data_IF_801151180690
#
_entry.id   IF_801151180690
#
_cell.length_a   1.000
_cell.length_b   1.000
_cell.length_c   1.000
_cell.angle_alpha   90.00
_cell.angle_beta   90.00
_cell.angle_gamma   90.00
#
_symmetry.space_group_name_H-M   'P 1'
#
loop_
_entity.id
_entity.type
_entity.pdbx_description
1 polymer ?
#
# COMPACT_ATOMS: atom_id res chain seq x y z
N UNK A 1 -30.01 -7.38 12.27
CA UNK A 1 -28.48 -8.42 12.75
C UNK A 1 -27.21 -7.72 12.62
N UNK A 2 -26.87 -8.21 14.10
CA UNK A 2 -25.28 -6.65 13.67
C UNK A 2 -24.57 -7.19 13.06
N UNK A 3 -24.38 -5.79 12.15
CA UNK A 3 -22.89 -5.54 11.53
C UNK A 3 -21.84 -5.45 12.28
N UNK A 4 -21.95 -5.07 13.60
CA UNK A 4 -20.83 -4.93 14.29
C UNK A 4 -20.08 -6.09 14.80
N UNK A 5 -21.01 -7.73 14.74
CA UNK A 5 -20.10 -8.16 15.41
C UNK A 5 -19.41 -8.93 14.32
N UNK A 6 -19.85 -9.53 13.00
CA UNK A 6 -19.46 -9.46 11.98
C UNK A 6 -17.98 -8.75 11.85
N UNK A 7 -17.89 -7.61 11.18
CA UNK A 7 -16.79 -6.95 11.38
C UNK A 7 -15.67 -6.98 12.71
N UNK A 8 -15.98 -7.12 13.78
CA UNK A 8 -14.81 -7.69 14.77
C UNK A 8 -14.64 -9.01 14.31
N UNK A 9 -15.28 -10.27 13.55
CA UNK A 9 -14.66 -11.59 13.45
C UNK A 9 -13.92 -11.50 12.31
N UNK A 10 -14.16 -10.70 11.21
CA UNK A 10 -12.49 -10.05 10.09
C UNK A 10 -11.62 -9.46 10.40
N UNK A 11 -11.88 -8.68 11.80
CA UNK A 11 -10.66 -8.09 12.42
C UNK A 11 -10.00 -8.91 12.71
N UNK A 12 -10.70 -9.97 14.13
CA UNK A 12 -9.96 -11.21 14.24
C UNK A 12 -9.65 -11.98 13.01
N UNK A 13 -9.98 -12.08 12.07
CA UNK A 13 -9.56 -13.54 11.04
C UNK A 13 -8.39 -12.34 10.27
N UNK A 14 -8.38 -11.30 9.95
CA UNK A 14 -7.25 -10.81 9.24
C UNK A 14 -5.73 -10.93 10.04
N UNK A 15 -5.82 -10.83 11.41
CA UNK A 15 -4.97 -10.92 12.15
C UNK A 15 -3.81 -12.35 12.41
N UNK A 16 -4.71 -13.09 11.84
CA UNK A 16 -4.57 -15.07 11.36
C UNK A 16 -4.17 -15.09 10.17
N UNK A 17 -4.64 -14.24 8.98
CA UNK A 17 -3.86 -14.48 7.46
C UNK A 17 -2.55 -13.90 7.44
N UNK A 18 -1.64 -13.93 8.02
CA UNK A 18 0.02 -13.44 7.77
C UNK A 18 0.56 -15.16 7.95
N UNK A 19 0.63 -15.52 6.18
CA UNK A 19 1.29 -16.60 5.95
C UNK A 19 2.82 -16.43 5.69
N UNK A 20 3.43 -15.19 5.87
CA UNK A 20 4.46 -14.99 5.31
C UNK A 20 5.69 -15.07 6.69
N UNK A 21 6.80 -15.29 7.13
CA UNK A 21 7.77 -15.38 8.40
C UNK A 21 8.09 -13.91 7.99
N UNK A 22 8.74 -13.32 7.21
CA UNK A 22 9.23 -12.40 6.44
C UNK A 22 8.16 -10.89 6.59
N UNK A 23 6.84 -10.96 6.44
CA UNK A 23 5.80 -10.30 6.92
C UNK A 23 6.08 -9.91 8.30
N UNK A 24 5.86 -11.37 8.95
CA UNK A 24 6.05 -11.31 10.16
C UNK A 24 7.07 -10.42 10.61
N UNK A 25 8.33 -10.89 10.14
CA UNK A 25 9.95 -10.04 10.70
C UNK A 25 9.20 -8.64 10.24
N UNK A 26 8.78 -8.13 9.55
CA UNK A 26 8.36 -6.72 8.85
C UNK A 26 7.40 -6.02 9.81
N UNK A 27 6.48 -7.04 10.46
CA UNK A 27 5.32 -6.43 11.72
C UNK A 27 6.05 -6.24 12.92
N UNK A 28 6.80 -7.27 13.29
CA UNK A 28 7.52 -7.29 14.76
C UNK A 28 9.08 -6.15 15.22
N UNK A 29 9.43 -5.97 13.43
CA UNK A 29 10.51 -5.31 13.67
C UNK A 29 9.98 -3.40 13.91
N UNK A 30 8.03 -3.27 13.17
CA UNK A 30 7.43 -2.82 14.09
C UNK A 30 7.41 -2.48 15.54
N UNK A 31 7.96 -1.98 16.18
CA UNK A 31 7.63 -1.63 17.94
C UNK A 31 5.73 -1.60 18.06
N UNK A 32 5.27 -0.28 17.24
CA UNK A 32 4.04 -0.01 17.54
C UNK A 32 2.68 -0.61 16.38
N UNK A 33 2.31 -1.12 16.42
CA UNK A 33 1.16 -1.84 15.26
C UNK A 33 0.14 -0.43 14.37
N UNK A 34 1.25 0.57 14.16
CA UNK A 34 0.85 2.19 13.56
C UNK A 34 1.38 2.20 12.05
N UNK A 35 0.64 2.35 11.34
CA UNK A 35 0.81 2.17 9.48
C UNK A 35 1.03 4.45 8.86
N UNK A 36 2.02 4.32 8.33
CA UNK A 36 2.05 5.90 7.47
C UNK A 36 1.18 5.14 6.39
N UNK A 37 0.17 5.50 5.27
CA UNK A 37 -0.25 5.33 3.92
C UNK A 37 0.77 5.99 3.52
N UNK A 38 0.37 5.38 2.34
CA UNK A 38 1.71 6.47 1.25
C UNK A 38 0.49 7.07 0.78
N UNK A 39 0.73 8.57 0.43
CA UNK A 39 -0.37 9.73 0.08
C UNK A 39 0.68 10.59 -0.61
N UNK A 40 0.80 10.75 -1.75
CA UNK A 40 1.20 11.45 -2.79
C UNK A 40 2.84 11.33 -3.03
N UNK A 41 3.11 11.42 -4.10
CA UNK A 41 5.08 11.51 -4.24
C UNK A 41 5.75 12.13 -3.55
N UNK A 42 4.67 13.54 -2.93
CA UNK A 42 5.32 14.92 -2.32
C UNK A 42 4.93 15.08 -0.93
N UNK A 43 4.34 14.13 -0.46
CA UNK A 43 3.99 13.91 0.95
C UNK A 43 4.56 13.16 1.37
N UNK A 44 4.43 11.67 0.97
CA UNK A 44 5.23 10.19 1.85
C UNK A 44 6.79 10.58 1.49
N UNK A 45 7.52 11.34 1.40
CA UNK A 45 9.00 11.21 0.55
C UNK A 45 9.92 10.36 1.57
N UNK A 46 10.98 10.52 0.97
CA UNK A 46 12.02 10.00 2.28
C UNK A 46 11.91 10.43 3.37
N UNK A 47 12.29 11.60 4.15
CA UNK A 47 12.25 12.17 4.77
C UNK A 47 11.37 11.72 6.18
N UNK A 48 9.75 11.78 5.67
CA UNK A 48 8.87 11.25 6.46
C UNK A 48 8.94 9.54 6.62
N UNK A 49 9.40 8.69 5.54
CA UNK A 49 9.00 7.45 5.58
C UNK A 49 10.42 7.19 6.46
N UNK A 50 11.19 7.61 6.52
CA UNK A 50 12.54 7.50 7.60
C UNK A 50 12.49 7.35 8.67
N UNK A 51 12.01 8.78 8.98
CA UNK A 51 11.34 8.99 10.47
C UNK A 51 10.24 7.95 10.83
N UNK A 52 9.11 7.73 10.28
CA UNK A 52 8.28 6.74 10.34
C UNK A 52 8.80 5.39 10.96
N UNK A 53 9.53 5.05 10.05
CA UNK A 53 10.01 3.47 10.19
C UNK A 53 11.14 3.44 11.47
N UNK A 54 11.90 4.60 11.66
CA UNK A 54 13.29 4.73 13.07
C UNK A 54 12.19 4.90 13.80
N UNK A 55 11.15 5.47 14.51
CA UNK A 55 10.02 5.36 15.61
C UNK A 55 9.29 4.37 15.49
N UNK A 56 9.67 3.24 15.25
CA UNK A 56 9.37 1.86 15.04
C UNK A 56 7.34 1.49 14.36
N UNK A 57 7.06 2.13 13.73
CA UNK A 57 5.89 2.01 12.72
C UNK A 57 6.34 1.66 11.45
N UNK A 58 5.28 1.24 10.47
CA UNK A 58 5.60 0.87 9.20
C UNK A 58 5.13 2.14 8.33
N UNK A 59 6.53 2.68 7.55
CA UNK A 59 6.34 3.63 6.31
C UNK A 59 6.39 3.12 5.29
N UNK A 60 5.78 3.98 3.88
CA UNK A 60 5.68 3.76 3.02
C UNK A 60 5.74 4.79 2.09
N UNK A 61 6.46 5.04 1.02
CA UNK A 61 6.96 5.95 0.10
C UNK A 61 5.58 5.56 -0.98
N UNK A 62 5.05 6.64 -1.52
CA UNK A 62 4.52 6.33 -2.55
C UNK A 62 5.18 6.64 -4.21
N UNK A 63 4.98 5.41 -4.47
CA UNK A 63 5.41 5.63 -5.86
C UNK A 63 4.70 6.91 -7.25
N UNK A 64 5.57 7.46 -7.83
CA UNK A 64 4.52 8.25 -8.77
C UNK A 64 3.68 7.75 -9.52
N UNK A 65 2.36 8.25 -10.24
CA UNK A 65 1.83 7.97 -10.86
C UNK A 65 1.77 7.70 -12.38
N UNK A 66 2.96 8.47 -12.38
CA UNK A 66 3.31 7.98 -13.81
C UNK A 66 4.53 7.16 -13.90
N UNK A 67 5.16 6.71 -14.59
CA UNK A 67 6.30 5.58 -14.89
C UNK A 67 7.55 6.57 -14.70
N UNK A 68 8.27 7.12 -13.68
CA UNK A 68 9.04 7.42 -13.53
C UNK A 68 10.59 6.82 -12.63
N UNK A 69 10.85 5.54 -13.65
CA UNK A 69 11.83 4.94 -12.55
C UNK A 69 12.87 5.41 -11.98
N UNK A 70 13.65 6.37 -12.35
CA UNK A 70 15.19 6.85 -12.12
C UNK A 70 14.95 7.65 -10.93
N UNK A 71 13.07 8.64 -11.07
CA UNK A 71 12.85 9.51 -9.79
C UNK A 71 12.89 8.47 -8.25
N UNK A 72 11.83 7.36 -8.94
CA UNK A 72 11.56 6.12 -7.74
C UNK A 72 12.77 5.48 -7.13
N UNK A 73 13.89 5.52 -8.08
CA UNK A 73 14.97 4.71 -7.38
C UNK A 73 15.73 5.79 -6.79
N UNK A 74 16.07 6.92 -7.44
CA UNK A 74 16.42 8.23 -5.70
C UNK A 74 15.84 8.01 -4.83
N UNK A 75 14.51 8.00 -4.92
CA UNK A 75 13.08 8.01 -3.59
C UNK A 75 13.96 6.66 -2.64
N UNK A 76 14.07 5.51 -3.34
CA UNK A 76 14.30 4.40 -2.40
C UNK A 76 15.37 4.47 -2.19
N UNK A 77 16.68 4.85 -2.42
CA UNK A 77 18.30 4.89 -1.99
C UNK A 77 18.44 6.05 -1.55
N UNK A 78 17.51 7.56 -1.44
CA UNK A 78 17.54 8.22 -0.05
C UNK A 78 16.74 8.00 0.64
N UNK A 79 15.92 7.33 0.79
CA UNK A 79 15.28 6.70 2.02
C UNK A 79 16.38 6.03 2.75
N UNK A 80 16.59 5.15 1.95
CA UNK A 80 18.09 4.45 2.91
C UNK A 80 19.38 4.70 3.39
N UNK A 81 19.19 6.28 2.89
CA UNK A 81 20.75 6.77 3.78
C UNK A 81 20.39 7.36 4.85
N UNK A 82 18.60 7.29 5.31
CA UNK A 82 18.51 7.83 6.36
C UNK A 82 17.69 6.76 7.14
N UNK A 83 17.84 5.70 6.62
CA UNK A 83 17.46 4.73 7.64
C UNK A 83 17.53 3.26 7.27
N UNK A 84 18.38 2.16 8.51
CA UNK A 84 18.71 1.06 8.00
C UNK A 84 17.13 -0.11 8.34
N UNK A 85 16.62 0.09 8.35
CA UNK A 85 14.90 -0.13 9.27
C UNK A 85 14.35 -0.35 7.63
N UNK A 86 13.35 -1.89 7.41
CA UNK A 86 12.63 -1.67 6.25
C UNK A 86 11.41 -1.15 5.93
N UNK A 87 11.11 -0.82 4.90
CA UNK A 87 10.09 0.27 4.46
C UNK A 87 9.80 -0.58 3.09
N UNK A 88 8.52 0.19 2.94
CA UNK A 88 7.75 -0.30 1.78
C UNK A 88 7.40 0.89 0.87
N UNK A 89 7.17 0.06 -0.51
CA UNK A 89 6.28 1.44 -1.46
C UNK A 89 4.91 0.93 -1.85
N UNK A 90 3.95 2.18 -2.32
CA UNK A 90 2.80 1.80 -2.44
C UNK A 90 2.54 2.12 -3.88
N UNK A 91 2.15 1.49 -4.42
CA UNK A 91 1.11 1.85 -6.24
C UNK A 91 0.14 1.32 -6.15
N UNK A 92 -0.30 2.32 -6.82
CA UNK A 92 -1.97 2.32 -7.61
C UNK A 92 -2.16 1.57 -8.87
N UNK A 93 -2.85 0.31 -8.97
CA UNK A 93 -2.35 0.27 -10.17
C UNK A 93 -3.62 -0.13 -11.29
N UNK A 94 -4.36 1.06 -11.16
CA UNK A 94 -5.18 2.03 -12.19
C UNK A 94 -4.39 3.05 -13.08
N UNK A 95 -2.88 3.24 -12.73
CA UNK A 95 -2.04 3.58 -13.51
C UNK A 95 -1.21 3.14 -13.94
N UNK A 96 0.03 3.42 -15.21
CA UNK A 96 1.33 2.82 -15.69
C UNK A 96 2.10 2.68 -14.40
N UNK A 97 2.43 1.72 -14.44
CA UNK A 97 3.17 0.72 -13.16
C UNK A 97 4.15 0.24 -13.57
N UNK A 98 4.22 -0.66 -14.22
CA UNK A 98 5.50 -1.83 -14.73
C UNK A 98 6.79 -1.69 -14.86
N UNK A 99 7.39 0.22 -14.99
CA UNK A 99 8.47 0.42 -15.30
C UNK A 99 8.75 0.91 -13.51
N UNK A 100 7.76 1.50 -13.14
CA UNK A 100 8.25 1.68 -11.30
C UNK A 100 7.91 0.22 -10.49
N UNK A 101 7.60 -0.78 -11.15
CA UNK A 101 7.24 -2.05 -10.27
C UNK A 101 8.79 -2.71 -10.58
N UNK A 102 9.26 -2.59 -11.74
CA UNK A 102 10.49 -3.40 -11.72
C UNK A 102 11.90 -2.85 -10.82
N UNK A 103 11.59 -1.30 -10.48
CA UNK A 103 12.41 -0.81 -9.97
C UNK A 103 12.13 -1.19 -8.36
N UNK A 104 10.90 -1.01 -8.44
CA UNK A 104 10.55 -1.72 -6.80
C UNK A 104 10.78 -3.12 -6.31
N UNK A 105 10.75 -4.10 -6.96
CA UNK A 105 11.22 -5.59 -7.00
C UNK A 105 12.93 -5.74 -7.21
N UNK A 106 13.52 -4.92 -8.37
CA UNK A 106 15.31 -4.44 -8.51
C UNK A 106 15.65 -4.01 -6.58
N UNK A 107 14.91 -3.28 -6.59
CA UNK A 107 15.81 -2.38 -4.95
C UNK A 107 15.39 -3.35 -3.87
N UNK A 108 14.32 -4.33 -4.39
CA UNK A 108 14.31 -5.51 -2.86
C UNK A 108 13.65 -4.49 -1.83
N UNK A 109 12.56 -3.76 -2.14
CA UNK A 109 11.72 -2.98 -0.80
C UNK A 109 11.03 -4.05 -0.02
N UNK A 110 10.61 -3.77 1.16
CA UNK A 110 10.60 -4.75 2.20
C UNK A 110 8.74 -5.29 1.94
N UNK A 111 8.18 -4.29 1.54
CA UNK A 111 6.85 -4.90 1.12
C UNK A 111 6.43 -3.63 0.08
N UNK A 112 5.63 -4.07 -0.93
CA UNK A 112 4.98 -3.88 -2.06
C UNK A 112 3.54 -3.04 -1.61
N UNK A 113 3.08 -1.97 -1.44
CA UNK A 113 1.67 -2.26 -1.12
C UNK A 113 0.63 -1.94 -2.00
N UNK A 114 -0.52 -2.18 -2.44
CA UNK A 114 -1.23 -2.64 -3.96
C UNK A 114 -2.47 -1.75 -3.67
N UNK A 115 -2.92 -0.69 -4.24
CA UNK A 115 -4.46 0.10 -4.13
C UNK A 115 -5.21 0.10 -5.72
N UNK A 116 -6.19 0.29 -5.77
CA UNK A 116 -6.99 0.41 -6.81
C UNK A 116 -7.05 -0.46 -8.18
N UNK A 117 -6.69 -1.93 -7.75
CA UNK A 117 -6.95 -2.76 -8.88
C UNK A 117 -6.55 -4.11 -7.78
N UNK A 118 -6.66 -5.22 -8.47
CA UNK A 118 -6.42 -6.55 -8.03
C UNK A 118 -4.97 -7.01 -8.27
N UNK A 119 -4.60 -8.03 -6.78
CA UNK A 119 -3.44 -8.86 -7.47
C UNK A 119 -3.27 -9.75 -7.92
N UNK A 120 -3.30 -9.93 -9.43
CA UNK A 120 -3.20 -11.13 -9.98
C UNK A 120 -2.22 -12.13 -9.57
N UNK A 121 -2.33 -14.04 -9.46
CA UNK A 121 -1.38 -14.39 -9.24
C UNK A 121 -0.30 -14.73 -9.71
N UNK A 122 -0.28 -13.79 -10.85
CA UNK A 122 1.38 -13.85 -11.73
C UNK A 122 1.70 -12.36 -11.13
N UNK A 123 1.44 -11.38 -10.64
CA UNK A 123 1.87 -9.89 -9.93
C UNK A 123 2.24 -10.45 -8.77
N UNK A 124 1.87 -11.27 -7.76
CA UNK A 124 2.24 -12.07 -6.51
C UNK A 124 3.59 -13.10 -6.68
N UNK A 125 3.16 -13.93 -7.76
CA UNK A 125 4.31 -14.84 -7.96
C UNK A 125 5.89 -14.02 -8.34
N UNK A 126 5.15 -12.83 -9.31
CA UNK A 126 6.80 -11.99 -10.09
C UNK A 126 7.43 -11.27 -8.83
N UNK A 127 6.63 -10.98 -7.80
CA UNK A 127 6.84 -10.11 -6.64
C UNK A 127 7.80 -10.50 -5.89
N UNK A 128 7.02 -12.07 -5.52
CA UNK A 128 7.64 -13.22 -4.07
C UNK A 128 8.70 -13.59 -4.65
N UNK A 129 9.00 -14.03 -6.10
CA UNK A 129 10.38 -14.42 -7.29
C UNK A 129 11.72 -13.32 -6.67
N UNK A 130 11.21 -11.93 -6.34
CA UNK A 130 12.22 -11.20 -5.79
C UNK A 130 12.60 -11.30 -4.40
N UNK A 131 11.64 -11.38 -3.09
CA UNK A 131 12.11 -11.67 -2.11
C UNK A 131 10.75 -10.57 -1.13
N UNK A 132 10.58 -9.90 -1.99
CA UNK A 132 9.34 -8.51 -1.79
C UNK A 132 8.18 -9.00 -1.51
N UNK A 133 7.85 -8.11 -0.57
CA UNK A 133 6.00 -8.93 0.09
C UNK A 133 4.85 -7.90 -0.44
N UNK A 134 3.58 -8.55 -0.83
CA UNK A 134 2.74 -7.75 -1.32
C UNK A 134 1.42 -7.57 -0.16
N UNK A 135 0.83 -6.97 0.14
CA UNK A 135 -0.27 -6.27 0.77
C UNK A 135 -1.08 -5.11 -0.30
N UNK A 136 -2.17 -5.51 -0.73
CA UNK A 136 -3.25 -4.82 -1.45
C UNK A 136 -3.86 -4.28 -0.12
N UNK A 137 -4.69 -3.29 -0.43
CA UNK A 137 -5.92 -2.73 0.35
C UNK A 137 -7.18 -2.78 -0.03
N UNK A 138 -8.04 -3.27 0.38
CA UNK A 138 -9.64 -3.85 0.42
C UNK A 138 -10.49 -2.85 0.96
N UNK A 139 -11.52 -3.17 0.52
CA UNK A 139 -12.68 -1.90 0.84
C UNK A 139 -13.71 -3.14 1.16
N UNK A 140 -14.02 -4.20 1.04
CA UNK A 140 -15.17 -5.49 1.15
C UNK A 140 -14.44 -6.61 0.89
N UNK A 141 -15.65 -7.46 1.82
CA UNK A 141 -15.04 -8.61 2.20
C UNK A 141 -14.90 -9.28 0.81
N UNK A 142 -15.27 -9.24 -0.12
CA UNK A 142 -15.02 -10.05 -1.87
C UNK A 142 -13.76 -10.08 -2.22
N UNK A 143 -13.22 -8.98 -1.92
CA UNK A 143 -12.10 -8.09 -2.71
C UNK A 143 -11.08 -8.60 -1.76
N UNK A 144 -10.80 -9.12 -0.80
CA UNK A 144 -10.51 -9.23 0.33
C UNK A 144 -10.17 -10.76 0.38
N UNK A 145 -11.10 -11.33 -0.09
CA UNK A 145 -11.29 -12.99 -0.46
C UNK A 145 -10.32 -13.14 -2.07
N UNK A 146 -10.37 -12.41 -3.15
CA UNK A 146 -9.55 -12.42 -4.46
C UNK A 146 -8.46 -12.42 -3.67
N UNK A 147 -7.72 -11.55 -3.10
CA UNK A 147 -6.77 -10.92 -2.86
C UNK A 147 -5.76 -12.45 -1.95
N UNK A 148 -6.43 -12.97 -1.06
CA UNK A 148 -6.12 -14.20 -0.46
C UNK A 148 -6.00 -14.88 -1.29
N UNK A 149 -6.65 -15.75 -2.17
CA UNK A 149 -6.78 -16.86 -3.19
C UNK A 149 -5.16 -16.37 -4.08
N UNK A 150 -5.33 -14.77 -4.48
CA UNK A 150 -3.98 -14.44 -5.33
C UNK A 150 -2.63 -14.91 -4.55
N UNK A 151 -2.75 -15.30 -3.26
CA UNK A 151 -1.54 -15.54 -2.28
C UNK A 151 -1.00 -14.72 -1.96
N UNK A 152 -1.60 -13.00 -1.71
CA UNK A 152 -0.79 -12.43 -0.97
C UNK A 152 -0.61 -12.15 0.28
N UNK A 153 0.57 -11.36 1.14
CA UNK A 153 0.93 -11.84 2.10
C UNK A 153 0.37 -11.13 3.52
N UNK A 154 -0.62 -10.38 3.20
CA UNK A 154 -1.05 -9.96 3.90
C UNK A 154 -2.63 -8.99 3.39
N UNK A 155 -3.34 -8.00 4.43
CA UNK A 155 -4.12 -7.40 3.56
C UNK A 155 -4.79 -6.20 4.33
N UNK A 156 -4.87 -4.63 3.85
CA UNK A 156 -4.98 -3.74 4.52
C UNK A 156 -6.45 -3.36 4.07
N UNK A 157 -7.24 -3.81 5.07
CA UNK A 157 -8.82 -2.88 5.17
C UNK A 157 -8.98 -1.57 5.47
N UNK A 158 -9.72 -1.23 4.34
CA UNK A 158 -9.93 0.48 4.30
C UNK A 158 -11.62 1.02 4.69
N UNK A 159 -11.83 0.95 5.68
CA UNK A 159 -13.48 1.64 5.84
C UNK A 159 -13.69 2.71 5.13
N UNK A 160 -15.00 3.07 5.23
CA UNK A 160 -15.54 4.35 4.31
C UNK A 160 -14.78 5.76 4.59
N UNK A 161 -14.27 5.40 6.02
CA UNK A 161 -14.60 6.89 6.70
C UNK A 161 -13.28 7.27 6.46
N UNK A 162 -12.37 6.89 5.39
CA UNK A 162 -11.07 7.41 5.07
C UNK A 162 -10.67 8.79 4.45
N UNK A 163 -10.23 9.82 4.78
CA UNK A 163 -9.57 10.94 3.72
C UNK A 163 -9.13 10.70 2.37
N UNK A 164 -9.56 11.17 1.24
CA UNK A 164 -9.13 10.86 0.14
C UNK A 164 -10.53 9.79 -0.71
N UNK A 165 -10.05 9.17 -1.87
CA UNK A 165 -10.97 8.92 -2.88
C UNK A 165 -10.82 7.03 -1.95
N UNK A 166 -12.46 7.38 -1.69
CA UNK A 166 -12.82 6.14 -1.08
C UNK A 166 -13.33 4.64 -1.82
N UNK A 167 -12.58 3.77 -2.10
CA UNK A 167 -13.08 2.69 -2.78
C UNK A 167 -14.00 1.98 -1.84
N UNK A 168 -15.16 2.57 -1.91
CA UNK A 168 -16.83 1.56 -1.35
C UNK A 168 -18.21 2.58 -1.90
N UNK A 169 -18.71 1.64 -2.09
CA UNK A 169 -20.49 2.08 -2.37
C UNK A 169 -20.96 1.76 -1.67
N UNK A 170 -21.94 2.65 -0.99
CA UNK A 170 -22.79 1.95 -0.67
C UNK A 170 -24.10 2.41 -1.14
N UNK A 171 -25.07 1.14 -1.82
CA UNK A 171 -26.12 1.19 -2.43
C UNK A 171 -27.46 1.79 -1.50
N UNK A 172 -27.50 3.37 -1.68
CA UNK A 172 -28.55 3.92 -1.25
C UNK A 172 -28.21 5.40 -0.74
N UNK A 173 -28.89 6.44 -1.52
CA UNK A 173 -29.13 7.87 -1.76
C UNK A 173 -27.85 8.85 -2.25
N UNK A 174 -28.57 9.27 -3.08
CA UNK A 174 -28.47 10.94 -3.64
C UNK A 174 -27.17 11.50 -3.78
N UNK A 175 -27.02 11.66 -5.15
CA UNK A 175 -26.11 12.34 -5.51
C UNK A 175 -26.14 13.97 -5.35
N UNK A 176 -24.72 14.55 -4.56
CA UNK A 176 -25.13 15.93 -4.70
C UNK A 176 -23.25 16.12 -5.52
N UNK A 177 -23.67 16.32 -6.92
CA UNK A 177 -22.37 17.26 -7.01
C UNK A 177 -21.66 18.25 -7.13
N UNK A 178 -20.40 18.13 -6.82
CA UNK A 178 -19.75 19.28 -6.74
C UNK A 178 -18.54 19.59 -7.90
N UNK A 179 -18.66 20.25 -9.18
CA UNK A 179 -18.21 20.15 -9.90
C UNK A 179 -16.68 20.86 -9.73
N UNK A 180 -15.63 20.62 -9.73
CA UNK A 180 -14.22 20.99 -9.23
C UNK A 180 -13.34 20.76 -10.22
N UNK A 181 -12.99 21.08 -11.47
CA UNK A 181 -11.59 21.09 -11.99
C UNK A 181 -10.93 21.59 -11.32
N UNK A 182 -10.32 20.21 -11.31
CA UNK A 182 -8.30 20.63 -10.67
C UNK A 182 -7.38 20.35 -11.87
N UNK A 183 -6.87 21.25 -12.43
CA UNK A 183 -5.67 21.45 -13.37
C UNK A 183 -4.60 20.25 -12.54
N UNK A 184 -4.64 19.16 -13.65
CA UNK A 184 -2.83 18.52 -13.41
C UNK A 184 -2.13 19.89 -13.86
N UNK A 185 -1.23 19.49 -12.63
CA UNK A 185 0.06 20.29 -12.54
C UNK A 185 1.10 19.06 -12.55
N UNK A 186 2.00 18.74 -13.70
CA UNK A 186 3.05 18.17 -14.28
C UNK A 186 4.07 17.97 -12.74
N UNK A 187 4.15 17.04 -11.41
CA UNK A 187 4.65 16.55 -10.70
C UNK A 187 6.59 16.72 -11.24
N UNK A 188 6.84 17.86 -11.15
CA UNK A 188 8.40 17.41 -10.89
C UNK A 188 9.19 16.96 -9.70
N UNK A 189 10.42 15.95 -9.83
CA UNK A 189 11.03 15.76 -8.99
C UNK A 189 12.08 16.82 -8.47
N UNK A 190 11.37 16.88 -7.30
CA UNK A 190 12.41 18.02 -6.64
C UNK A 190 13.22 17.58 -4.97
#
# INVERSE_FOLDING_TARGET
MDLQREGGKVLRSTYNYIRSRALKEFLEEAKRHSFQAPIGPDISGPHLVAAVVNAGALGFLKAPDSELPDCLRELIKTTRTLTDKPFGVGVVLAFPFQENLKVILNEKVAVLQVSWGNCTKELVNKTHSTGVKVVPRVGNIEGAKQEIEAGVDGIIVQGLEVGGHVIGQVSDQESVSTNGTISQREERCG
#
